data_IF_396771860931
#
_entry.id   IF_396771860931
#
_cell.length_a   1.000
_cell.length_b   1.000
_cell.length_c   1.000
_cell.angle_alpha   90.00
_cell.angle_beta   90.00
_cell.angle_gamma   90.00
#
_symmetry.space_group_name_H-M   'P 1'
#
loop_
_entity.id
_entity.type
_entity.pdbx_description
1 polymer ?
#
# COMPACT_ATOMS: atom_id res chain seq x y z
N UNK A 1 11.44 6.95 1.11
CA UNK A 1 12.34 6.78 0.39
C UNK A 1 12.18 6.45 -1.06
N UNK A 2 13.25 6.42 -2.27
CA UNK A 2 12.63 5.84 -3.71
C UNK A 2 12.20 4.70 -3.79
N UNK A 3 10.57 4.43 -4.60
CA UNK A 3 10.35 2.78 -4.58
C UNK A 3 11.22 2.06 -5.40
N UNK A 4 12.12 2.47 -5.94
CA UNK A 4 13.32 2.21 -6.94
C UNK A 4 14.64 1.46 -5.83
N UNK A 5 14.53 1.94 -4.48
CA UNK A 5 15.75 1.92 -3.72
C UNK A 5 14.88 0.98 -2.26
N UNK A 6 13.53 0.42 -2.37
CA UNK A 6 13.37 0.12 -1.58
C UNK A 6 13.08 -1.33 -1.69
N UNK A 7 13.72 -1.83 -0.58
CA UNK A 7 14.06 -3.46 -0.55
C UNK A 7 12.53 -3.95 -0.26
N UNK A 8 11.38 -4.09 -0.88
CA UNK A 8 10.06 -4.57 -0.47
C UNK A 8 9.70 -6.20 0.27
N UNK A 9 9.60 -6.59 0.95
CA UNK A 9 9.16 -7.71 1.52
C UNK A 9 8.11 -8.01 1.56
N UNK A 10 7.40 -9.43 0.73
CA UNK A 10 5.99 -9.95 0.94
C UNK A 10 5.43 -10.04 2.33
N UNK A 11 4.29 -9.50 2.04
CA UNK A 11 3.27 -9.60 3.07
C UNK A 11 3.65 -8.02 4.34
N UNK A 12 4.48 -7.20 3.45
CA UNK A 12 4.40 -5.82 4.01
C UNK A 12 3.64 -4.76 4.05
N UNK A 13 2.99 -4.14 4.72
CA UNK A 13 2.11 -2.50 4.53
C UNK A 13 3.28 -1.55 4.01
N UNK A 14 3.34 -1.18 2.96
CA UNK A 14 3.98 0.33 2.10
C UNK A 14 2.73 1.59 2.33
N UNK A 15 3.29 2.76 2.06
CA UNK A 15 2.79 3.96 2.13
C UNK A 15 3.76 4.75 0.85
N UNK A 16 2.58 5.01 -0.16
CA UNK A 16 3.40 5.19 -1.63
C UNK A 16 2.65 6.74 -1.99
N UNK A 17 3.62 7.26 -2.26
CA UNK A 17 3.58 9.17 -2.75
C UNK A 17 4.00 9.74 -3.91
N UNK A 18 3.23 10.10 -4.76
CA UNK A 18 3.71 10.75 -5.74
C UNK A 18 5.19 12.00 -5.76
N UNK A 19 5.41 12.62 -5.02
CA UNK A 19 6.08 13.64 -5.02
C UNK A 19 6.72 13.79 -3.46
N UNK A 20 5.74 13.99 -2.19
CA UNK A 20 6.54 14.41 -0.76
C UNK A 20 7.08 12.46 -0.69
N UNK A 21 8.22 12.87 -0.29
CA UNK A 21 9.43 11.63 0.00
C UNK A 21 8.75 10.78 1.70
N UNK A 22 8.59 12.00 2.59
CA UNK A 22 7.36 11.07 3.63
C UNK A 22 6.83 10.49 3.69
N UNK A 23 5.97 10.41 2.63
CA UNK A 23 4.59 9.45 2.44
C UNK A 23 3.62 10.09 3.41
N UNK A 24 2.75 11.17 3.40
CA UNK A 24 1.52 10.89 4.59
C UNK A 24 0.65 10.35 4.44
N UNK A 25 0.08 9.64 5.71
CA UNK A 25 -1.23 8.71 5.78
C UNK A 25 -2.37 9.32 4.69
N UNK A 26 -2.87 10.53 5.14
CA UNK A 26 -4.06 11.07 4.40
C UNK A 26 -3.83 11.09 3.09
N UNK A 27 -2.17 11.20 2.45
CA UNK A 27 -2.27 11.68 0.54
C UNK A 27 -1.71 9.87 0.27
N UNK A 28 -1.05 9.55 0.91
CA UNK A 28 -0.77 8.12 0.21
C UNK A 28 -1.20 6.90 0.42
N UNK A 29 -0.67 6.46 -1.48
CA UNK A 29 -1.61 4.85 -2.24
C UNK A 29 -0.99 3.88 -0.32
N UNK A 30 -1.98 3.34 0.30
CA UNK A 30 -1.77 2.40 1.51
C UNK A 30 -1.64 0.44 0.30
N UNK A 31 -0.35 0.14 0.33
CA UNK A 31 -0.34 -0.92 -0.31
C UNK A 31 0.05 -2.53 0.11
N UNK A 32 -0.26 -3.62 0.54
CA UNK A 32 0.47 -4.92 0.66
C UNK A 32 1.04 -5.42 -0.13
N UNK A 33 2.32 -5.42 -0.09
CA UNK A 33 3.46 -6.03 -1.13
C UNK A 33 3.18 -7.11 -1.44
N UNK A 34 3.29 -8.16 -2.28
CA UNK A 34 3.54 -9.37 -2.93
C UNK A 34 4.82 -9.86 -3.93
N UNK A 35 4.54 -9.03 -4.74
CA UNK A 35 5.81 -9.34 -5.60
C UNK A 35 6.17 -7.96 -6.37
N UNK A 36 7.43 -8.34 -7.15
CA UNK A 36 7.99 -7.87 -8.17
C UNK A 36 7.76 -7.97 -9.50
N UNK A 37 6.95 -7.70 -10.53
CA UNK A 37 6.70 -7.96 -11.87
C UNK A 37 7.50 -7.42 -12.42
N UNK A 38 8.76 -7.73 -13.03
CA UNK A 38 9.71 -7.06 -13.99
C UNK A 38 9.71 -5.74 -13.15
N UNK A 39 10.01 -4.48 -13.34
CA UNK A 39 10.16 -3.39 -12.95
C UNK A 39 9.09 -2.72 -11.92
N UNK A 40 7.75 -3.26 -12.26
CA UNK A 40 6.66 -2.91 -11.54
C UNK A 40 6.51 -3.34 -10.37
N UNK A 41 5.82 -2.84 -9.37
CA UNK A 41 5.47 -4.00 -7.94
C UNK A 41 3.68 -4.21 -8.28
N UNK A 42 4.08 -5.20 -8.22
CA UNK A 42 2.61 -6.01 -7.53
C UNK A 42 1.83 -5.97 -6.05
N UNK A 43 0.68 -5.01 -5.98
CA UNK A 43 0.00 -5.38 -4.57
C UNK A 43 -1.16 -6.35 -4.57
N UNK A 44 -1.11 -7.14 -3.40
CA UNK A 44 -2.05 -7.54 -3.31
C UNK A 44 -3.41 -7.41 -2.38
N UNK A 45 -3.11 -6.04 -2.20
CA UNK A 45 -4.26 -5.36 -1.50
C UNK A 45 -3.79 -3.77 -1.73
N UNK A 46 -4.76 -3.18 -1.56
CA UNK A 46 -4.50 -1.29 -1.53
C UNK A 46 -5.78 -0.61 -0.76
N UNK A 47 -5.53 0.59 -0.72
CA UNK A 47 -6.42 1.61 -0.39
C UNK A 47 -5.76 3.14 -0.49
N UNK A 48 -6.29 3.99 -1.10
CA UNK A 48 -6.26 5.27 -0.87
C UNK A 48 -6.78 6.14 0.56
N UNK A 49 -7.74 5.62 1.21
CA UNK A 49 -8.79 5.91 2.25
C UNK A 49 -8.70 5.59 3.26
N UNK A 50 -8.03 3.84 3.76
CA UNK A 50 -8.00 3.08 4.58
C UNK A 50 -10.00 2.22 4.44
N UNK A 51 -10.40 3.25 3.99
CA UNK A 51 -12.53 2.68 3.92
C UNK A 51 -12.64 1.55 3.18
N UNK A 52 -11.89 1.88 1.32
CA UNK A 52 -12.31 1.16 0.43
C UNK A 52 -11.13 0.30 -0.02
N UNK A 53 -10.92 -0.88 -0.12
CA UNK A 53 -9.72 -1.63 -0.44
C UNK A 53 -10.24 -2.47 -1.57
N UNK A 54 -9.04 -3.04 -2.54
CA UNK A 54 -9.36 -3.32 -3.75
C UNK A 54 -8.24 -4.53 -3.76
N UNK A 55 -8.40 -5.51 -4.31
CA UNK A 55 -7.79 -6.82 -4.37
C UNK A 55 -6.45 -6.52 -6.06
N UNK A 56 -5.45 -6.58 -5.88
CA UNK A 56 -4.13 -6.85 -7.24
C UNK A 56 -4.38 -5.72 -8.24
N UNK A 57 -3.25 -5.26 -7.79
CA UNK A 57 -2.53 -4.35 -9.40
C UNK A 57 -1.13 -3.89 -9.03
N UNK A 58 -0.80 -3.28 -10.12
CA UNK A 58 0.79 -2.66 -10.60
C UNK A 58 0.54 -1.33 -10.25
N UNK A 59 1.59 -0.91 -9.02
CA UNK A 59 1.89 -0.08 -9.00
C UNK A 59 1.85 1.25 -9.74
N UNK A 60 0.87 2.61 -10.51
CA UNK A 60 1.34 3.44 -11.10
C UNK A 60 2.90 3.78 -10.81
N UNK A 61 3.37 3.93 -12.12
CA UNK A 61 4.02 4.61 -12.42
C UNK A 61 4.45 6.21 -11.67
N UNK A 62 3.28 6.68 -11.61
CA UNK A 62 3.84 8.27 -10.35
C UNK A 62 3.85 8.16 -9.28
N UNK A 63 3.91 6.80 -8.74
CA UNK A 63 3.85 6.60 -7.38
C UNK A 63 5.36 6.48 -7.48
N UNK A 64 6.80 7.28 -6.72
CA UNK A 64 8.04 7.81 -6.59
C UNK A 64 8.49 6.94 -5.24
N UNK A 65 7.63 7.56 -4.89
CA UNK A 65 8.33 7.49 -3.07
C UNK A 65 7.44 6.08 -2.11
N UNK A 66 8.24 5.99 -1.31
CA UNK A 66 7.73 4.63 -0.47
C UNK A 66 8.30 5.38 0.99
N UNK A 67 7.51 4.85 2.00
CA UNK A 67 7.65 4.07 3.08
C UNK A 67 7.05 3.09 3.80
N UNK A 68 7.19 1.80 4.45
CA UNK A 68 7.14 1.10 5.51
C UNK A 68 6.29 1.55 6.29
N UNK A 69 4.90 0.92 6.40
CA UNK A 69 4.01 1.46 7.83
C UNK A 69 4.58 1.17 8.95
N UNK A 70 4.87 2.11 10.14
CA UNK A 70 4.42 1.90 11.34
C UNK A 70 3.69 0.62 11.69
N UNK A 71 4.02 0.27 13.08
CA UNK A 71 3.09 -0.86 13.71
C UNK A 71 1.29 -0.38 13.88
N UNK A 72 1.37 0.70 13.93
CA UNK A 72 0.05 1.36 14.91
C UNK A 72 -0.40 1.37 13.21
N UNK A 73 -0.14 2.00 12.23
CA UNK A 73 -0.36 2.15 11.12
C UNK A 73 -0.98 0.56 10.38
N UNK A 74 0.12 -0.68 10.05
CA UNK A 74 -0.11 -1.84 9.66
C UNK A 74 -1.53 -2.21 10.64
N UNK A 75 -1.50 -2.54 11.96
CA UNK A 75 -2.44 -2.79 12.60
C UNK A 75 -3.91 -2.22 12.05
N UNK A 76 -4.21 -0.72 11.62
CA UNK A 76 -4.80 -0.20 10.92
C UNK A 76 -5.75 -0.54 9.62
N UNK A 77 -4.42 -0.87 9.22
CA UNK A 77 -4.78 -0.88 7.73
C UNK A 77 -5.21 -2.76 7.55
N UNK A 78 -4.69 -3.48 8.52
CA UNK A 78 -5.33 -4.48 8.77
C UNK A 78 -6.35 -5.05 8.96
N UNK A 79 -6.99 -4.31 10.51
CA UNK A 79 -8.53 -3.66 10.69
C UNK A 79 -9.27 -3.28 9.55
N UNK A 80 -9.03 -2.57 8.81
CA UNK A 80 -10.38 -1.72 8.00
C UNK A 80 -10.07 -3.09 6.88
N UNK A 81 -9.04 -3.40 5.93
CA UNK A 81 -9.13 -4.59 5.29
C UNK A 81 -10.19 -5.83 5.21
N UNK A 82 -9.96 -6.06 6.55
CA UNK A 82 -11.26 -7.00 7.13
C UNK A 82 -12.12 -6.76 6.92
N UNK A 83 -12.40 -5.51 8.09
CA UNK A 83 -13.61 -4.99 7.96
C UNK A 83 -14.70 -4.17 6.38
N UNK A 84 -13.52 -3.98 6.11
CA UNK A 84 -14.06 -3.72 4.38
C UNK A 84 -14.77 -5.14 3.88
N UNK A 85 -13.88 -6.01 3.70
CA UNK A 85 -14.39 -7.79 2.76
C UNK A 85 -15.49 -8.08 3.66
N UNK A 86 -15.89 -8.29 4.50
CA UNK A 86 -17.11 -8.45 5.52
C UNK A 86 -17.92 -7.19 5.32
N UNK A 87 -18.28 -6.67 5.10
CA UNK A 87 -18.82 -5.53 4.76
C UNK A 87 -19.41 -5.62 3.37
N UNK A 88 -18.39 -5.71 2.45
CA UNK A 88 -18.95 -6.32 1.11
C UNK A 88 -19.30 -7.59 0.92
N UNK A 89 -19.46 -8.61 1.43
CA UNK A 89 -20.25 -9.72 1.64
C UNK A 89 -22.05 -9.59 2.13
N UNK A 90 -21.99 -8.40 3.04
CA UNK A 90 -23.68 -8.35 3.41
C UNK A 90 -24.44 -7.62 1.93
#
# INVERSE_FOLDING_TARGET
>A
MTVKQCNFKVGEVYLFHTDDPRCPDAESLWGLYDRHDGNSIFLESWSTDQKHFSKGRHLPEQYRFCRLSTRSELRDYMVNSIYSEIKGLS
#
